data_IF_977646694354
#
_entry.id   IF_977646694354
#
_cell.length_a   1.000
_cell.length_b   1.000
_cell.length_c   1.000
_cell.angle_alpha   90.00
_cell.angle_beta   90.00
_cell.angle_gamma   90.00
#
_symmetry.space_group_name_H-M   'P 1'
#
loop_
_entity.id
_entity.type
_entity.pdbx_description
1 polymer ?
#
# COMPACT_ATOMS: atom_id res chain seq x y z
N UNK A 1 3.31 -16.17 18.75
CA UNK A 1 4.45 -15.89 17.85
C UNK A 1 3.83 -15.71 16.32
N UNK A 2 4.82 -14.55 15.86
CA UNK A 2 4.36 -14.20 14.72
C UNK A 2 4.64 -14.95 13.38
N UNK A 3 3.35 -15.19 12.82
CA UNK A 3 3.43 -15.96 11.85
C UNK A 3 3.73 -15.01 10.33
N UNK A 4 4.57 -14.55 9.53
CA UNK A 4 5.14 -13.77 8.75
C UNK A 4 4.82 -13.94 7.56
N UNK A 5 3.86 -13.20 6.44
CA UNK A 5 3.92 -13.59 5.24
C UNK A 5 4.82 -12.20 4.30
N UNK A 6 5.58 -13.40 3.64
CA UNK A 6 6.96 -12.64 2.85
C UNK A 6 5.92 -11.78 1.84
N UNK A 7 7.05 -10.73 1.61
CA UNK A 7 6.91 -9.90 0.59
C UNK A 7 7.23 -10.23 -0.76
N UNK A 8 6.31 -11.69 -1.71
CA UNK A 8 6.47 -11.93 -2.45
C UNK A 8 6.78 -11.49 -3.70
N UNK A 9 6.31 -9.96 -3.85
CA UNK A 9 6.15 -9.34 -5.17
C UNK A 9 7.15 -8.14 -4.97
N UNK A 10 8.53 -8.24 -3.98
CA UNK A 10 9.44 -7.79 -3.86
C UNK A 10 10.51 -7.64 -4.92
N UNK A 11 11.28 -6.95 -5.81
CA UNK A 11 11.46 -7.09 -6.49
C UNK A 11 11.13 -6.98 -8.35
N UNK A 12 9.69 -7.59 -7.95
CA UNK A 12 9.18 -7.79 -9.36
C UNK A 12 8.55 -6.25 -9.82
N UNK A 13 7.40 -6.09 -9.00
CA UNK A 13 6.35 -5.27 -8.69
C UNK A 13 7.25 -3.82 -8.19
N UNK A 14 8.14 -3.77 -7.49
CA UNK A 14 8.59 -2.41 -6.69
C UNK A 14 9.92 -2.77 -6.25
N UNK A 15 11.00 -2.15 -5.98
CA UNK A 15 12.10 -2.66 -5.41
C UNK A 15 12.07 -2.81 -4.09
N UNK A 16 13.10 -4.34 -4.56
CA UNK A 16 13.65 -4.76 -2.98
C UNK A 16 14.99 -4.20 -2.41
N UNK A 17 15.58 -3.29 -2.98
CA UNK A 17 16.64 -2.24 -2.13
C UNK A 17 15.33 -1.11 -1.28
N UNK A 18 15.51 -1.15 -0.22
CA UNK A 18 14.95 -0.32 0.59
C UNK A 18 15.04 0.91 0.47
N UNK A 19 16.40 1.65 0.27
CA UNK A 19 16.80 2.63 0.15
C UNK A 19 16.11 3.21 -1.42
N UNK A 20 16.23 2.42 -2.70
CA UNK A 20 15.41 2.19 -3.93
C UNK A 20 13.74 2.75 -3.72
N UNK A 21 13.54 1.51 -3.03
CA UNK A 21 11.79 1.78 -3.09
C UNK A 21 11.67 3.06 -1.93
N UNK A 22 12.54 4.26 -0.85
CA UNK A 22 12.28 4.89 -0.41
C UNK A 22 12.22 6.56 -1.33
N UNK A 23 13.34 6.40 -1.77
CA UNK A 23 13.37 7.52 -3.21
C UNK A 23 12.47 7.22 -4.04
N UNK A 24 11.61 6.15 -4.51
CA UNK A 24 10.78 6.13 -5.63
C UNK A 24 9.14 6.26 -4.45
N UNK A 25 8.92 5.87 -3.19
CA UNK A 25 7.55 6.43 -2.57
C UNK A 25 7.68 8.20 -2.28
N UNK A 26 8.92 8.29 -2.04
CA UNK A 26 9.41 9.51 -1.60
C UNK A 26 8.60 10.99 -2.83
N UNK A 27 9.06 10.22 -4.41
CA UNK A 27 8.93 10.93 -5.45
C UNK A 27 7.28 11.11 -5.47
N UNK A 28 6.87 9.72 -5.75
CA UNK A 28 5.52 9.26 -5.90
C UNK A 28 4.37 9.89 -5.13
N UNK A 29 4.69 10.35 -3.50
CA UNK A 29 4.49 11.05 -2.46
C UNK A 29 4.45 12.45 -2.79
N UNK A 30 5.02 12.78 -3.46
CA UNK A 30 5.52 14.42 -3.46
C UNK A 30 4.47 15.34 -4.15
N UNK A 31 3.14 15.26 -3.68
CA UNK A 31 2.05 15.69 -4.32
C UNK A 31 1.65 16.56 -3.28
N UNK A 32 0.76 17.53 -3.91
CA UNK A 32 0.38 18.10 -2.74
C UNK A 32 -1.24 17.70 -2.61
N UNK A 33 -2.10 17.70 -1.10
CA UNK A 33 -3.07 17.18 -0.60
C UNK A 33 -4.26 18.24 -1.30
N UNK A 34 -5.00 17.87 -2.68
CA UNK A 34 -6.13 18.69 -2.93
C UNK A 34 -7.49 18.83 -2.56
N UNK A 35 -7.53 17.60 -1.82
CA UNK A 35 -8.82 17.76 -0.92
C UNK A 35 -9.07 18.40 -0.06
N UNK A 36 -10.08 18.94 -0.26
CA UNK A 36 -11.02 19.42 0.70
C UNK A 36 -12.03 19.35 2.01
N UNK A 37 -11.68 17.75 2.10
CA UNK A 37 -12.05 16.70 2.89
C UNK A 37 -11.40 16.84 4.35
N UNK A 38 -12.05 17.53 5.58
CA UNK A 38 -10.71 17.11 6.97
C UNK A 38 -11.01 15.84 7.24
N UNK A 39 -11.46 14.65 6.75
CA UNK A 39 -11.59 13.59 7.17
C UNK A 39 -11.57 12.41 6.38
N UNK A 40 -10.87 12.22 5.63
CA UNK A 40 -10.78 10.88 4.77
C UNK A 40 -10.79 9.14 5.62
N UNK A 41 -11.87 8.45 5.19
CA UNK A 41 -11.94 7.13 5.88
C UNK A 41 -11.59 5.94 5.09
N UNK A 42 -11.79 6.14 3.55
CA UNK A 42 -11.18 5.19 2.83
C UNK A 42 -10.30 5.24 1.43
N UNK A 43 -9.94 5.28 1.24
CA UNK A 43 -8.86 5.44 -0.24
C UNK A 43 -8.86 4.37 -1.43
N UNK A 44 -9.11 4.92 -2.33
CA UNK A 44 -9.28 3.21 -3.94
C UNK A 44 -7.72 3.50 -4.39
N UNK A 45 -6.76 2.44 -4.76
CA UNK A 45 -5.80 2.78 -5.15
C UNK A 45 -5.35 1.92 -6.10
N UNK A 46 -4.58 1.66 -7.12
CA UNK A 46 -4.50 0.99 -8.28
C UNK A 46 -3.44 0.26 -7.47
N UNK A 47 -2.91 -1.01 -7.84
CA UNK A 47 -2.04 -2.49 -7.37
C UNK A 47 -0.86 -2.87 -8.10
N UNK A 48 -1.35 -2.26 -9.83
CA UNK A 48 -0.06 -2.54 -10.50
C UNK A 48 1.36 -2.37 -9.93
N UNK A 49 2.33 -2.98 -10.84
CA UNK A 49 3.61 -2.67 -10.62
C UNK A 49 4.03 -0.77 -10.06
N UNK A 50 4.67 -0.44 -9.60
CA UNK A 50 5.49 0.66 -9.22
C UNK A 50 5.59 1.42 -10.31
N UNK A 51 6.27 1.07 -11.33
CA UNK A 51 6.45 2.09 -12.51
C UNK A 51 5.23 2.17 -13.52
N UNK A 52 4.20 1.37 -13.38
CA UNK A 52 2.91 1.61 -13.92
C UNK A 52 2.03 2.55 -13.19
N UNK A 53 2.20 2.84 -11.72
CA UNK A 53 0.63 2.96 -11.07
C UNK A 53 1.48 3.66 -9.67
N UNK A 54 2.44 3.63 -9.55
CA UNK A 54 3.04 4.31 -8.40
C UNK A 54 2.92 5.82 -8.50
N UNK A 55 3.03 6.84 -9.15
CA UNK A 55 2.00 7.83 -9.22
C UNK A 55 0.46 8.28 -8.84
N UNK A 56 0.19 7.37 -9.43
CA UNK A 56 -1.60 7.08 -8.81
C UNK A 56 -1.88 6.80 -7.69
N UNK A 57 -1.29 5.64 -6.99
CA UNK A 57 -1.20 5.30 -5.92
C UNK A 57 -0.67 6.81 -4.85
N UNK A 58 0.47 7.07 -4.71
CA UNK A 58 1.31 8.28 -4.17
C UNK A 58 0.16 9.51 -4.24
N UNK A 59 -0.40 9.77 -5.23
CA UNK A 59 -1.15 11.43 -5.38
C UNK A 59 -2.46 11.20 -4.19
N UNK A 60 -2.89 9.57 -4.34
CA UNK A 60 -3.78 9.27 -3.41
C UNK A 60 -3.87 9.37 -1.77
N UNK A 61 -2.59 8.60 -1.85
CA UNK A 61 -2.05 8.81 -0.58
C UNK A 61 -1.64 10.02 0.37
N UNK A 62 -1.44 10.98 -0.77
CA UNK A 62 -1.05 12.10 -0.57
C UNK A 62 -1.70 13.16 -0.02
N UNK A 63 -3.45 13.12 -0.29
CA UNK A 63 -4.44 13.61 0.56
C UNK A 63 -4.79 13.62 1.68
N UNK A 64 -4.02 12.22 2.41
CA UNK A 64 -4.11 11.75 4.06
C UNK A 64 -2.95 12.07 4.53
N UNK A 65 -2.47 12.71 3.87
CA UNK A 65 -1.22 13.14 4.92
C UNK A 65 -1.10 14.25 5.67
N UNK A 66 -0.72 14.20 7.13
CA UNK A 66 -0.85 15.23 8.12
C UNK A 66 -2.13 15.18 8.42
N UNK A 67 -3.11 14.97 7.80
CA UNK A 67 -4.55 14.99 8.41
C UNK A 67 -4.81 13.50 8.82
N UNK A 68 -4.89 12.57 8.60
CA UNK A 68 -5.05 11.47 9.19
C UNK A 68 -4.09 10.75 9.67
N UNK A 69 -4.00 10.05 11.19
CA UNK A 69 -3.06 8.96 11.51
C UNK A 69 -3.74 7.91 12.46
N UNK A 70 -4.10 7.25 11.70
CA UNK A 70 -5.27 5.77 11.93
C UNK A 70 -4.13 5.12 12.65
N UNK A 71 -5.20 4.42 13.76
CA UNK A 71 -4.59 3.33 14.59
C UNK A 71 -4.74 1.77 14.27
N UNK A 72 -5.46 2.18 13.34
CA UNK A 72 -5.68 0.61 11.96
C UNK A 72 -5.95 0.69 10.70
N UNK A 73 -5.20 0.21 9.69
CA UNK A 73 -6.01 0.32 8.31
C UNK A 73 -6.38 -1.02 8.10
N UNK A 74 -7.68 -1.13 7.17
CA UNK A 74 -8.13 -2.41 6.69
C UNK A 74 -7.70 -2.52 5.19
N UNK A 75 -6.98 -3.29 4.81
CA UNK A 75 -6.77 -3.12 3.24
C UNK A 75 -7.40 -4.68 2.56
N UNK A 76 -8.35 -4.09 1.82
CA UNK A 76 -8.90 -5.17 1.00
C UNK A 76 -8.69 -4.92 -0.43
N UNK A 77 -8.64 -6.04 -0.90
CA UNK A 77 -8.20 -6.72 -3.02
C UNK A 77 -9.12 -7.16 -3.33
N UNK A 78 -8.58 -7.63 -4.51
CA UNK A 78 -9.87 -8.72 -5.69
C UNK A 78 -8.55 -9.74 -5.20
N UNK A 79 -8.97 -11.29 -5.53
CA UNK A 79 -8.59 -12.35 -5.23
C UNK A 79 -8.24 -12.34 -6.65
N UNK A 80 -6.96 -12.68 -7.80
CA UNK A 80 -6.94 -13.10 -8.76
C UNK A 80 -6.18 -14.46 -9.12
N UNK A 81 -6.26 -15.17 -8.01
CA UNK A 81 -5.91 -16.33 -8.50
C UNK A 81 -7.05 -17.74 -8.57
N UNK A 82 -8.17 -17.67 -7.75
CA UNK A 82 -9.01 -18.89 -7.79
C UNK A 82 -10.06 -17.31 -7.64
N UNK A 83 -11.57 -18.41 -8.23
CA UNK A 83 -12.95 -18.24 -8.18
C UNK A 83 -13.05 -18.41 -6.37
N UNK A 84 -13.77 -17.77 -5.66
CA UNK A 84 -14.36 -17.98 -4.30
C UNK A 84 -15.24 -16.75 -4.31
N UNK A 85 -16.15 -17.37 -3.27
CA UNK A 85 -17.45 -16.75 -3.15
C UNK A 85 -17.23 -16.54 -1.57
N UNK A 86 -17.04 -14.77 -1.28
CA UNK A 86 -17.21 -14.53 0.23
C UNK A 86 -16.01 -13.69 0.09
N UNK A 87 -15.60 -13.46 1.49
CA UNK A 87 -14.19 -12.53 1.62
C UNK A 87 -13.15 -13.61 2.36
N UNK A 88 -11.70 -13.40 2.13
CA UNK A 88 -11.10 -13.86 2.74
C UNK A 88 -9.89 -13.18 3.69
N UNK A 89 -9.85 -13.86 4.82
CA UNK A 89 -8.90 -13.21 5.72
C UNK A 89 -7.26 -13.91 6.10
N UNK A 90 -6.75 -13.24 6.45
CA UNK A 90 -5.58 -14.34 6.13
C UNK A 90 -4.70 -14.58 7.66
N UNK A 91 -4.38 -15.65 7.93
CA UNK A 91 -3.82 -16.39 8.84
C UNK A 91 -2.40 -15.83 9.32
N UNK A 92 -2.02 -15.40 8.79
CA UNK A 92 -0.38 -14.61 8.99
C UNK A 92 -0.60 -13.34 10.04
N UNK A 93 -0.02 -13.25 11.19
CA UNK A 93 -0.02 -11.95 12.20
C UNK A 93 0.89 -11.08 11.48
N UNK A 94 1.02 -11.12 10.96
CA UNK A 94 2.68 -9.75 10.33
C UNK A 94 2.83 -10.04 8.53
N UNK A 95 2.75 -8.89 7.66
CA UNK A 95 3.64 -8.72 6.72
C UNK A 95 4.58 -8.28 6.45
N UNK A 96 5.70 -8.55 5.66
CA UNK A 96 6.90 -8.53 5.40
C UNK A 96 6.65 -7.07 4.84
N UNK A 97 7.60 -5.77 4.61
CA UNK A 97 7.93 -5.46 3.75
C UNK A 97 9.39 -4.80 3.61
N UNK A 98 10.14 -4.71 2.21
CA UNK A 98 11.71 -3.77 2.80
C UNK A 98 11.62 -3.14 3.07
N UNK A 99 11.00 -2.24 3.39
CA UNK A 99 10.96 -1.13 4.77
C UNK A 99 11.10 -1.49 6.21
N UNK A 100 10.12 -2.55 6.34
CA UNK A 100 9.99 -3.40 7.82
C UNK A 100 9.37 -4.38 7.70
N UNK A 101 9.42 -5.21 9.13
CA UNK A 101 9.26 -6.32 9.04
C UNK A 101 7.92 -6.41 10.16
#
# INVERSE_FOLDING_TARGET
MKILRPALYSGIFYSADPDNLRLQLKYYLDHPSESNHETIKALVVPHAGYDYSGRTAGSTYAQVRGKTKPKRIVLVGPNHQNAHNGGLISDYTALQTPLRL
#
